data_IF_679297341020
#
_entry.id   IF_679297341020
#
_cell.length_a   1.000
_cell.length_b   1.000
_cell.length_c   1.000
_cell.angle_alpha   90.00
_cell.angle_beta   90.00
_cell.angle_gamma   90.00
#
_symmetry.space_group_name_H-M   'P 1'
#
loop_
_entity.id
_entity.type
_entity.pdbx_description
1 polymer ?
#
# COMPACT_ATOMS: atom_id res chain seq x y z
N UNK A 1 -5.95 -19.72 18.29
CA UNK A 1 -5.99 -18.11 17.50
C UNK A 1 -6.18 -17.76 19.18
N UNK A 2 -5.45 -16.23 19.10
CA UNK A 2 -5.76 -15.26 20.18
C UNK A 2 -6.64 -15.04 20.11
N UNK A 3 -6.90 -14.18 18.63
CA UNK A 3 -8.10 -13.41 18.55
C UNK A 3 -8.58 -14.68 17.36
N UNK A 4 -10.20 -14.85 17.66
CA UNK A 4 -11.25 -15.37 17.13
C UNK A 4 -11.62 -14.45 15.54
N UNK A 5 -12.22 -15.00 14.44
CA UNK A 5 -12.65 -14.24 13.20
C UNK A 5 -13.38 -13.43 13.77
N UNK A 6 -13.12 -12.31 12.95
CA UNK A 6 -13.86 -11.20 13.52
C UNK A 6 -13.48 -10.44 14.65
N UNK A 7 -12.77 -10.85 15.46
CA UNK A 7 -12.33 -10.43 16.85
C UNK A 7 -11.04 -9.22 16.19
N UNK A 8 -11.35 -7.86 16.77
CA UNK A 8 -10.90 -6.80 16.82
C UNK A 8 -9.57 -7.24 18.11
N UNK A 9 -8.10 -6.85 17.28
CA UNK A 9 -7.06 -6.51 18.30
C UNK A 9 -6.84 -5.26 19.18
N UNK A 10 -7.15 -5.33 20.49
CA UNK A 10 -6.60 -4.33 21.62
C UNK A 10 -5.98 -3.06 21.21
N UNK A 11 -4.82 -3.46 20.44
CA UNK A 11 -3.99 -2.28 20.20
C UNK A 11 -4.54 -1.38 18.94
N UNK A 12 -5.48 -2.07 17.77
CA UNK A 12 -6.18 -1.42 16.94
C UNK A 12 -7.33 -0.56 16.84
N UNK A 13 -7.76 -0.65 18.26
CA UNK A 13 -8.84 0.02 18.88
C UNK A 13 -8.56 1.68 19.38
N UNK A 14 -7.48 1.74 19.33
CA UNK A 14 -6.25 2.95 19.60
C UNK A 14 -6.26 3.88 18.59
N UNK A 15 -6.36 4.94 18.71
CA UNK A 15 -5.74 5.87 18.00
C UNK A 15 -4.64 6.86 17.99
N UNK A 16 -3.92 7.05 17.24
CA UNK A 16 -2.66 7.94 17.43
C UNK A 16 -3.21 9.23 17.77
N UNK A 17 -2.41 10.16 18.47
CA UNK A 17 -3.09 11.13 19.32
C UNK A 17 -1.33 11.81 19.27
N UNK A 18 -1.42 13.14 18.80
CA UNK A 18 0.44 14.29 18.89
C UNK A 18 -0.22 15.12 19.46
N UNK A 19 0.12 16.00 20.18
CA UNK A 19 0.24 17.26 20.67
C UNK A 19 1.48 18.36 20.04
N UNK A 20 1.81 17.74 18.80
CA UNK A 20 2.89 18.76 18.69
C UNK A 20 1.95 18.95 16.97
N UNK A 21 1.69 17.72 16.41
CA UNK A 21 0.80 18.48 14.96
C UNK A 21 -0.29 17.92 14.97
N UNK A 22 -0.58 18.36 13.93
CA UNK A 22 -2.45 17.76 13.46
C UNK A 22 -2.75 16.44 12.80
N UNK A 23 -2.92 15.33 14.02
CA UNK A 23 -2.80 14.23 12.18
C UNK A 23 -4.10 14.16 12.18
N UNK A 24 -4.05 14.30 10.68
CA UNK A 24 -5.69 13.86 9.59
C UNK A 24 -5.81 12.02 9.46
N UNK A 25 -6.83 11.99 9.45
CA UNK A 25 -7.51 10.34 9.73
C UNK A 25 -7.23 10.25 8.07
N UNK A 26 -6.80 8.82 7.80
CA UNK A 26 -6.89 8.18 6.35
C UNK A 26 -7.90 9.03 5.63
N UNK A 27 -7.20 9.29 4.23
CA UNK A 27 -8.26 9.73 3.47
C UNK A 27 -8.21 9.64 2.32
N UNK A 28 -8.33 8.13 1.52
CA UNK A 28 -7.99 7.68 0.67
C UNK A 28 -8.51 8.49 -0.92
N UNK A 29 -9.57 9.30 -0.92
CA UNK A 29 -9.95 10.45 -1.58
C UNK A 29 -8.84 11.74 -2.00
N UNK A 30 -8.37 12.02 -0.70
CA UNK A 30 -7.45 12.78 -0.59
C UNK A 30 -6.03 12.90 -1.01
N UNK A 31 -6.20 12.03 -0.56
CA UNK A 31 -4.31 10.90 -1.26
C UNK A 31 -4.29 10.89 -2.88
N UNK A 32 -5.14 10.65 -3.35
CA UNK A 32 -5.29 10.00 -5.11
C UNK A 32 -5.53 11.30 -5.50
N UNK A 33 -6.54 12.45 -5.31
CA UNK A 33 -6.39 14.04 -5.57
C UNK A 33 -5.14 14.56 -5.23
N UNK A 34 -3.99 14.51 -4.60
CA UNK A 34 -2.96 15.28 -4.21
C UNK A 34 -1.90 14.21 -5.46
N UNK A 35 -1.74 13.10 -5.44
CA UNK A 35 -0.76 12.81 -6.31
C UNK A 35 -1.17 13.48 -8.07
N UNK A 36 -2.29 13.86 -8.36
CA UNK A 36 -2.37 14.78 -9.63
C UNK A 36 -2.19 13.87 -10.95
N UNK A 37 -2.76 12.31 -11.25
CA UNK A 37 -2.76 11.80 -11.92
C UNK A 37 -0.90 11.09 -12.11
N UNK A 38 -0.15 11.09 -10.93
CA UNK A 38 1.13 10.64 -10.94
C UNK A 38 0.90 9.07 -10.53
N UNK A 39 2.16 8.48 -11.05
CA UNK A 39 2.24 6.83 -10.46
C UNK A 39 3.24 7.10 -8.88
N UNK A 40 2.95 6.24 -8.36
CA UNK A 40 4.12 5.73 -7.27
C UNK A 40 4.70 5.06 -7.60
N UNK A 41 6.24 4.85 -7.05
CA UNK A 41 7.45 3.61 -7.51
C UNK A 41 8.18 3.84 -5.87
N UNK A 42 7.54 2.80 -5.14
CA UNK A 42 8.38 2.27 -4.23
C UNK A 42 9.58 1.53 -4.12
N UNK A 43 10.74 1.51 -4.17
CA UNK A 43 12.77 0.91 -4.25
C UNK A 43 13.26 0.86 -2.70
N UNK A 44 13.35 -0.62 -2.34
CA UNK A 44 13.69 -0.89 -1.34
C UNK A 44 13.96 -2.04 -1.00
N UNK A 45 13.50 -2.74 0.60
CA UNK A 45 14.09 -3.67 0.84
C UNK A 45 12.71 -4.44 1.26
N UNK A 46 12.99 -5.58 2.19
CA UNK A 46 11.53 -6.15 2.11
C UNK A 46 10.78 -5.21 3.43
N UNK A 47 11.21 -4.42 4.18
CA UNK A 47 10.02 -3.79 4.90
C UNK A 47 9.34 -2.09 3.79
N UNK A 48 10.00 -2.22 2.78
CA UNK A 48 9.86 -1.47 2.33
C UNK A 48 8.68 -2.16 1.03
N UNK A 49 8.89 -3.37 0.91
CA UNK A 49 7.94 -4.16 0.25
C UNK A 49 6.61 -4.59 1.23
N UNK A 50 6.56 -4.25 2.85
CA UNK A 50 5.77 -4.55 3.34
C UNK A 50 4.82 -3.03 3.38
N UNK A 51 5.36 -2.03 3.34
CA UNK A 51 4.62 -0.59 3.48
C UNK A 51 4.26 -0.90 1.65
N UNK A 52 4.76 -0.82 0.73
CA UNK A 52 3.74 -0.68 -0.33
C UNK A 52 2.61 -1.93 -0.48
N UNK A 53 2.31 -3.14 -0.10
CA UNK A 53 1.41 -3.55 0.59
C UNK A 53 0.47 -3.08 1.37
N UNK A 54 1.03 -2.72 2.35
CA UNK A 54 0.06 -1.70 3.54
C UNK A 54 -0.46 -0.71 2.72
N UNK A 55 0.10 0.44 1.58
CA UNK A 55 -0.28 1.32 1.10
C UNK A 55 -1.47 0.84 -0.23
N UNK A 56 -1.51 -0.29 -0.73
CA UNK A 56 -2.43 -0.65 -1.46
C UNK A 56 -3.53 -1.52 -0.87
N UNK A 57 -3.68 -1.77 0.03
CA UNK A 57 -4.68 -2.21 1.12
C UNK A 57 -5.29 -0.94 1.42
N UNK A 58 -4.69 0.53 1.81
CA UNK A 58 -5.41 1.06 2.41
C UNK A 58 -5.83 2.22 1.28
N UNK A 59 -5.81 1.31 -0.06
CA UNK A 59 -6.53 2.32 -1.14
C UNK A 59 -7.49 1.19 -1.80
N UNK A 60 -7.94 0.07 -1.15
CA UNK A 60 -9.05 -0.35 -1.34
C UNK A 60 -8.77 -1.80 -1.80
N UNK A 61 -7.23 -1.99 -2.00
CA UNK A 61 -6.87 -3.32 -2.89
C UNK A 61 -7.18 -5.06 -2.34
N UNK A 62 -7.26 -5.65 -3.40
CA UNK A 62 -7.58 -6.69 -3.01
C UNK A 62 -6.07 -7.88 -2.90
N UNK A 63 -6.28 -8.70 -2.03
CA UNK A 63 -5.38 -9.50 -1.13
C UNK A 63 -4.87 -11.01 -2.41
N UNK A 64 -5.96 -11.12 -3.42
CA UNK A 64 -5.46 -12.21 -4.18
C UNK A 64 -4.75 -11.18 -5.44
N UNK A 65 -5.53 -10.34 -5.94
CA UNK A 65 -4.91 -9.45 -6.84
C UNK A 65 -3.30 -8.97 -6.76
N UNK A 66 -3.11 -8.61 -5.27
CA UNK A 66 -1.83 -8.02 -5.20
C UNK A 66 -0.84 -9.35 -5.31
N UNK A 67 -1.20 -10.99 -5.19
CA UNK A 67 -0.30 -11.83 -4.80
C UNK A 67 0.11 -12.16 -6.58
N UNK A 68 -1.06 -12.02 -7.01
CA UNK A 68 -0.87 -12.38 -8.77
C UNK A 68 0.04 -11.05 -9.27
N UNK A 69 0.19 -9.90 -8.92
CA UNK A 69 0.40 -8.94 -9.62
C UNK A 69 1.85 -8.84 -9.33
N UNK A 70 2.10 -8.80 -8.27
CA UNK A 70 3.72 -8.68 -7.65
C UNK A 70 4.75 -9.89 -7.53
N UNK A 71 4.13 -11.10 -8.85
CA UNK A 71 5.26 -12.23 -8.82
C UNK A 71 6.20 -11.79 -9.89
N UNK A 72 7.03 -12.18 -9.86
CA UNK A 72 8.20 -12.43 -11.34
C UNK A 72 8.70 -13.18 -10.89
N UNK A 73 8.47 -14.59 -11.87
CA UNK A 73 9.13 -15.96 -11.75
C UNK A 73 9.25 -16.73 -10.48
N UNK A 74 7.48 -16.73 -9.75
CA UNK A 74 7.45 -17.06 -8.50
C UNK A 74 8.24 -15.87 -6.77
N UNK A 75 8.87 -14.78 -7.51
CA UNK A 75 9.41 -13.89 -6.17
C UNK A 75 9.13 -13.05 -6.62
N UNK A 76 9.25 -12.31 -5.00
CA UNK A 76 8.66 -10.97 -5.37
C UNK A 76 9.78 -10.14 -5.57
N UNK A 77 10.02 -10.26 -6.38
CA UNK A 77 11.01 -8.46 -6.93
C UNK A 77 10.83 -7.88 -7.76
N UNK A 78 9.72 -7.62 -8.05
CA UNK A 78 9.14 -6.09 -8.13
C UNK A 78 7.44 -6.03 -8.57
N UNK A 79 6.86 -5.48 -8.79
CA UNK A 79 4.96 -5.35 -8.98
C UNK A 79 4.92 -4.17 -8.91
N UNK A 80 3.64 -3.99 -9.95
CA UNK A 80 2.96 -3.23 -10.19
C UNK A 80 1.19 -3.34 -10.16
N UNK A 81 0.65 -2.07 -9.23
CA UNK A 81 -0.68 -2.51 -8.86
C UNK A 81 -1.03 -1.28 -9.27
N UNK A 82 -2.55 -1.66 -9.86
CA UNK A 82 -3.63 0.06 -10.16
C UNK A 82 -3.95 0.00 -8.60
N UNK A 83 -4.39 1.44 -8.80
CA UNK A 83 -4.70 2.36 -7.16
C UNK A 83 -5.35 3.44 -7.69
N UNK A 84 -6.26 4.05 -7.40
CA UNK A 84 -7.16 5.44 -7.08
C UNK A 84 -8.07 5.29 -8.64
N UNK A 85 -8.31 4.02 -8.79
CA UNK A 85 -9.07 3.88 -10.30
C UNK A 85 -10.59 4.55 -9.86
N UNK A 86 -11.08 4.75 -8.55
CA UNK A 86 -12.51 5.46 -8.38
C UNK A 86 -12.39 6.75 -8.96
N UNK A 87 -11.02 7.73 -9.04
CA UNK A 87 -10.79 9.14 -9.26
C UNK A 87 -11.04 9.34 -10.29
N UNK A 88 -10.43 8.39 -11.30
CA UNK A 88 -9.14 8.89 -12.47
C UNK A 88 -10.02 8.26 -13.70
N UNK A 89 -10.00 8.47 -14.57
CA UNK A 89 -10.70 7.38 -16.06
C UNK A 89 -9.63 6.44 -16.23
N UNK A 90 -8.41 6.93 -15.76
CA UNK A 90 -7.89 5.61 -15.66
C UNK A 90 -6.35 5.46 -14.89
N UNK A 91 -6.73 4.23 -14.06
CA UNK A 91 -6.21 3.92 -13.12
C UNK A 91 -4.58 3.99 -12.67
N UNK A 92 -3.75 5.13 -11.87
CA UNK A 92 -2.88 5.13 -11.40
C UNK A 92 -1.80 4.25 -11.28
N UNK A 93 -0.69 4.05 -10.87
CA UNK A 93 0.06 2.68 -11.06
C UNK A 93 1.30 2.63 -9.78
N UNK A 94 1.54 1.96 -8.13
CA UNK A 94 1.91 1.76 -7.67
C UNK A 94 2.80 0.35 -7.85
N UNK A 95 4.08 0.88 -8.22
CA UNK A 95 5.24 0.32 -8.22
C UNK A 95 6.47 0.02 -7.39
N UNK A 96 6.97 -1.57 -6.76
CA UNK A 96 7.50 -1.95 -6.29
C UNK A 96 8.70 -2.43 -7.11
N UNK A 97 9.95 -2.32 -6.48
CA UNK A 97 11.47 -2.74 -7.13
C UNK A 97 11.89 -3.10 -5.93
N UNK A 98 12.29 -3.94 -5.43
CA UNK A 98 13.83 -4.58 -4.71
C UNK A 98 15.31 -3.95 -4.97
N UNK A 99 16.12 -3.89 -3.77
CA UNK A 99 17.08 -3.45 -4.08
C UNK A 99 18.21 -4.60 -4.84
N UNK A 100 18.23 -5.67 -4.92
CA UNK A 100 18.67 -6.71 -5.52
C UNK A 100 18.65 -6.05 -6.52
N UNK A 101 17.49 -6.06 -7.63
CA UNK A 101 17.48 -5.49 -8.81
C UNK A 101 18.23 -3.98 -9.08
N UNK A 102 18.35 -3.25 -8.22
CA UNK A 102 18.68 -1.81 -7.99
C UNK A 102 20.08 -2.18 -8.27
N UNK A 103 21.35 -3.34 -7.80
CA UNK A 103 21.93 -3.45 -7.18
C UNK A 103 22.63 -3.95 -8.97
N UNK A 104 22.37 -3.95 -9.54
CA UNK A 104 22.44 -4.98 -10.82
C UNK A 104 22.19 -3.97 -12.21
#
# INVERSE_FOLDING_TARGET
>A
KLFGAGAVRPETQYRWVSDACDLHAWDEELFCKALRGRDIMIAGDSLNDHWHASLYYLLGGNKDIYKREGTVRGKRACGTHSICGKYYPKPLRLYFLTNQLLQE
#
